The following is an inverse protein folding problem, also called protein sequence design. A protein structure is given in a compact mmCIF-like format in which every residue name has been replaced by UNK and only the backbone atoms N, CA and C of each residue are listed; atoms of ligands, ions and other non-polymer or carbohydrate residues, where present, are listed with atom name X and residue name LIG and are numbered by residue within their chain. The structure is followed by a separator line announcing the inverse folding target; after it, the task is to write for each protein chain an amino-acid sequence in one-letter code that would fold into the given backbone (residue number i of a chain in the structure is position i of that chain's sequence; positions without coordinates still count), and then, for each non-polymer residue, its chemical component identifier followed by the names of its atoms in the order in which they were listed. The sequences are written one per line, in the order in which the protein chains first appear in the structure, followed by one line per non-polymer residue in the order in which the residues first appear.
data_IF_423666193751
#
_entry.id   IF_423666193751
#
_cell.length_a   1.000
_cell.length_b   1.000
_cell.length_c   1.000
_cell.angle_alpha   90.00
_cell.angle_beta   90.00
_cell.angle_gamma   90.00
#
_symmetry.space_group_name_H-M   'P 1'
#
loop_
_entity.id
_entity.type
_entity.pdbx_description
1 polymer ?
#
# COMPACT_ATOMS: atom_id res chain seq x y z
N UNK A 1 5.15 -1.14 -4.55
CA UNK A 1 4.33 0.08 -3.96
C UNK A 1 2.29 -0.67 -4.18
N UNK A 2 2.12 -0.44 -5.49
CA UNK A 2 0.70 -0.72 -5.59
C UNK A 2 0.19 -2.38 -5.70
N UNK A 3 1.20 -3.49 -6.22
CA UNK A 3 1.10 -4.46 -5.83
C UNK A 3 0.39 -4.66 -3.69
N UNK A 4 1.38 -4.03 -3.16
CA UNK A 4 1.01 -4.69 -1.68
C UNK A 4 -0.36 -3.83 -1.04
N UNK A 5 -0.36 -2.40 -1.76
CA UNK A 5 -1.47 -1.65 -1.10
C UNK A 5 -2.63 -2.46 -1.66
N UNK A 6 -3.19 -3.11 -2.69
CA UNK A 6 -4.10 -3.95 -3.20
C UNK A 6 -4.14 -5.17 -2.61
N UNK A 7 -3.00 -6.09 -2.12
CA UNK A 7 -2.75 -7.02 -1.62
C UNK A 7 -3.42 -6.53 -0.33
N UNK A 8 -2.90 -5.85 0.85
CA UNK A 8 -3.35 -5.69 2.19
C UNK A 8 -5.00 -5.15 1.90
N UNK A 9 -5.78 -4.23 1.41
CA UNK A 9 -7.28 -4.30 1.26
C UNK A 9 -8.01 -4.94 0.80
N UNK A 10 -6.97 -6.08 -0.03
CA UNK A 10 -8.55 -7.16 -0.53
C UNK A 10 -8.16 -8.04 0.98
N UNK A 11 -7.29 -8.24 1.52
CA UNK A 11 -7.33 -8.94 2.99
C UNK A 11 -8.22 -8.49 4.00
N UNK A 12 -7.78 -7.12 4.35
CA UNK A 12 -8.82 -6.48 4.82
C UNK A 12 -10.15 -6.81 4.40
N UNK A 13 -11.18 -6.34 3.39
CA UNK A 13 -11.94 -6.40 2.92
C UNK A 13 -12.33 -7.89 3.50
N UNK A 14 -11.92 -9.07 3.26
CA UNK A 14 -12.27 -10.45 3.49
C UNK A 14 -12.43 -10.91 4.80
N UNK A 15 -11.44 -10.29 5.88
CA UNK A 15 -11.79 -10.04 7.24
C UNK A 15 -13.17 -9.48 7.21
N UNK A 16 -13.88 -8.77 6.32
CA UNK A 16 -14.99 -8.10 6.89
C UNK A 16 -14.67 -6.58 7.64
N UNK A 17 -13.43 -6.10 7.47
CA UNK A 17 -13.33 -4.56 7.39
C UNK A 17 -13.26 -3.78 6.06
N UNK A 18 -14.17 -3.29 5.55
CA UNK A 18 -14.46 -2.30 4.70
C UNK A 18 -15.22 -0.60 4.97
N UNK A 19 -13.71 -0.45 6.06
CA UNK A 19 -13.43 1.48 6.57
C UNK A 19 -12.84 2.06 5.33
N UNK A 20 -12.04 1.17 4.52
CA UNK A 20 -10.60 1.68 3.81
C UNK A 20 -10.80 1.20 2.71
N UNK A 21 -11.14 2.03 1.72
CA UNK A 21 -10.98 1.48 0.22
C UNK A 21 -9.84 2.13 -0.47
N UNK A 22 -9.68 1.96 -1.77
CA UNK A 22 -8.56 2.30 -2.95
C UNK A 22 -9.07 2.94 -3.69
N UNK A 23 -7.81 4.25 -4.08
CA UNK A 23 -8.08 5.13 -5.38
C UNK A 23 -6.91 4.94 -5.84
N UNK A 24 -6.97 5.44 -7.29
CA UNK A 24 -6.01 5.70 -8.24
C UNK A 24 -5.29 6.84 -8.02
N UNK A 25 -4.01 7.75 -8.05
CA UNK A 25 -3.65 8.66 -7.86
C UNK A 25 -2.63 8.80 -9.29
N UNK A 26 -2.43 9.98 -10.08
CA UNK A 26 -1.44 10.27 -10.95
C UNK A 26 -0.58 11.81 -10.83
N UNK A 27 0.31 11.64 -9.86
CA UNK A 27 0.71 13.24 -9.42
C UNK A 27 1.96 13.19 -9.93
N UNK A 28 1.73 14.38 -10.25
CA UNK A 28 2.91 15.05 -11.29
C UNK A 28 4.61 15.53 -10.37
N UNK A 29 4.83 15.19 -9.40
CA UNK A 29 5.73 14.50 -8.27
C UNK A 29 6.39 13.49 -8.74
N UNK A 30 5.60 12.35 -9.48
CA UNK A 30 5.92 10.98 -10.10
C UNK A 30 5.71 10.88 -11.37
N UNK A 31 6.15 11.98 -12.21
CA UNK A 31 5.65 12.00 -13.44
C UNK A 31 4.40 10.91 -14.29
N UNK A 32 3.66 11.93 -13.43
CA UNK A 32 2.00 10.92 -13.52
C UNK A 32 2.10 9.52 -13.63
N UNK A 33 3.01 8.87 -12.77
CA UNK A 33 2.86 7.57 -12.73
C UNK A 33 1.57 6.71 -11.78
N UNK A 34 1.04 5.78 -12.22
CA UNK A 34 -0.79 5.29 -11.14
C UNK A 34 -0.10 5.04 -10.24
N UNK A 35 -0.85 5.52 -8.73
CA UNK A 35 0.34 4.97 -7.70
C UNK A 35 -1.31 4.63 -7.19
N UNK A 36 -1.50 3.55 -6.39
CA UNK A 36 -2.79 3.01 -5.74
C UNK A 36 -2.48 3.24 -4.20
N UNK A 37 -3.54 4.01 -3.59
CA UNK A 37 -3.36 4.67 -2.37
C UNK A 37 -4.68 3.79 -1.47
N UNK A 38 -4.64 3.90 0.08
CA UNK A 38 -6.18 3.78 0.45
C UNK A 38 -6.83 5.37 0.45
N UNK A 39 -8.32 5.57 0.38
CA UNK A 39 -8.74 6.23 0.79
C UNK A 39 -9.56 6.05 1.85
N UNK A 40 -9.29 7.07 3.04
CA UNK A 40 -10.82 7.23 3.97
C UNK A 40 -11.32 8.22 3.96
N UNK A 41 -12.57 8.11 4.44
CA UNK A 41 -13.72 9.11 4.69
C UNK A 41 -13.46 9.56 6.18
N UNK A 42 -12.81 10.68 6.18
CA UNK A 42 -13.29 10.82 7.59
C UNK A 42 -14.61 12.13 7.87
N UNK A 43 -15.57 12.41 7.47
CA UNK A 43 -16.48 13.52 7.24
C UNK A 43 -17.66 12.45 7.77
N UNK A 44 -17.76 10.92 7.99
CA UNK A 44 -18.97 10.30 8.45
C UNK A 44 -18.82 10.54 9.84
N UNK A 45 -19.95 10.89 10.78
CA UNK A 45 -20.07 11.26 11.30
C UNK A 45 -19.94 10.02 12.94
N UNK A 46 -19.91 8.68 12.13
CA UNK A 46 -19.72 7.45 12.85
C UNK A 46 -18.13 6.91 12.74
N UNK A 47 -17.13 7.89 11.89
CA UNK A 47 -15.91 7.69 12.30
C UNK A 47 -15.26 8.31 13.58
N UNK A 48 -14.82 7.65 14.26
CA UNK A 48 -14.25 7.98 15.53
C UNK A 48 -12.33 7.82 15.28
N UNK A 49 -11.53 8.50 15.90
CA UNK A 49 -10.45 8.43 16.15
C UNK A 49 -9.73 6.84 16.25
N UNK A 50 -10.54 6.44 17.35
CA UNK A 50 -9.92 4.56 17.71
C UNK A 50 -10.33 3.99 16.44
N UNK A 51 -11.74 4.35 15.76
CA UNK A 51 -11.81 3.30 14.58
C UNK A 51 -10.04 3.40 13.15
N UNK A 52 -9.89 4.99 13.49
CA UNK A 52 -8.52 5.33 12.24
C UNK A 52 -7.61 4.86 13.06
N UNK A 53 -7.11 4.20 14.41
CA UNK A 53 -6.46 3.70 15.09
C UNK A 53 -6.81 2.16 14.99
N UNK A 54 -7.50 0.80 15.01
CA UNK A 54 -8.06 0.07 14.56
C UNK A 54 -7.53 -0.06 12.86
N UNK A 55 -7.83 0.26 12.20
CA UNK A 55 -7.59 0.28 11.03
C UNK A 55 -6.26 0.54 11.03
N UNK A 56 -5.22 1.55 10.96
CA UNK A 56 -3.79 1.38 10.93
C UNK A 56 -3.22 0.35 11.59
N UNK A 57 -3.72 -0.70 13.21
CA UNK A 57 -2.94 -1.28 13.79
C UNK A 57 -3.16 -2.59 12.72
N UNK A 58 -4.34 -2.54 12.28
CA UNK A 58 -4.50 -4.30 11.82
C UNK A 58 -3.84 -3.99 10.34
N UNK A 59 -3.60 -2.85 9.57
CA UNK A 59 -3.13 -2.74 8.54
C UNK A 59 -0.97 -3.08 8.68
N UNK A 60 -0.76 -2.72 9.78
CA UNK A 60 0.75 -3.00 10.58
C UNK A 60 0.77 -4.40 10.86
N UNK A 61 -0.46 -5.15 10.91
CA UNK A 61 -0.36 -6.51 11.54
C UNK A 61 -0.14 -7.25 10.49
N UNK A 62 -1.34 -6.91 9.98
CA UNK A 62 -1.20 -7.64 7.98
C UNK A 62 0.29 -7.46 7.57
N UNK A 63 0.46 -6.48 7.23
CA UNK A 63 2.50 -6.38 6.91
C UNK A 63 3.32 -7.15 7.37
N UNK A 64 2.78 -7.52 8.60
CA UNK A 64 4.20 -8.88 9.08
C UNK A 64 3.46 -10.38 8.65
N UNK A 65 2.33 -10.09 7.64
CA UNK A 65 2.02 -11.82 7.43
C UNK A 65 2.80 -12.06 6.31
N UNK A 66 3.33 -13.72 6.22
CA UNK A 66 3.74 -14.18 5.28
C UNK A 66 3.66 -13.73 3.84
N UNK A 67 2.63 -13.81 3.80
CA UNK A 67 1.82 -13.43 1.87
C UNK A 67 2.44 -12.18 1.62
N UNK A 68 2.30 -10.48 2.59
CA UNK A 68 2.61 -9.56 2.22
C UNK A 68 4.33 -9.60 2.22
N UNK A 69 5.18 -10.07 3.37
CA UNK A 69 6.16 -10.59 3.11
C UNK A 69 6.75 -10.49 1.56
N UNK A 70 6.03 -11.76 1.34
CA UNK A 70 6.64 -12.12 -0.33
C UNK A 70 6.72 -11.29 -1.07
N UNK A 71 5.42 -10.13 -0.81
CA UNK A 71 5.19 -9.36 -2.07
C UNK A 71 6.23 -7.79 -1.64
N UNK A 72 6.27 -7.83 -0.37
CA UNK A 72 7.23 -6.62 -0.23
C UNK A 72 8.95 -7.30 -0.68
N UNK A 73 9.46 -8.69 -0.61
CA UNK A 73 10.42 -9.24 -1.07
C UNK A 73 10.69 -8.91 -2.52
N UNK A 74 9.41 -9.46 -3.09
CA UNK A 74 10.01 -9.00 -4.96
C UNK A 74 9.71 -7.60 -4.96
N UNK A 75 9.13 -6.69 -4.12
CA UNK A 75 9.03 -5.41 -4.85
C UNK A 75 10.53 -4.94 -4.67
N UNK A 76 11.37 -5.04 -3.45
CA UNK A 76 12.82 -4.82 -3.08
C UNK A 76 13.79 -4.85 -3.95
N UNK A 77 13.57 -6.32 -4.16
CA UNK A 77 14.66 -7.18 -5.46
C UNK A 77 14.14 -6.60 -6.94
N UNK A 78 13.13 -6.20 -7.53
CA UNK A 78 12.72 -5.26 -8.17
C UNK A 78 13.57 -4.13 -8.58
N UNK A 79 13.73 -2.94 -7.14
CA UNK A 79 13.84 -2.11 -7.05
C UNK A 79 15.58 -2.13 -6.84
N UNK A 80 16.15 -3.05 -5.94
CA UNK A 80 17.53 -3.25 -6.38
C UNK A 80 18.45 -3.53 -7.95
N UNK A 81 17.78 -4.43 -8.52
CA UNK A 81 17.95 -4.56 -9.81
C UNK A 81 18.02 -3.09 -10.91
N UNK A 82 17.07 -2.48 -10.76
CA UNK A 82 16.76 -1.65 -11.26
C UNK A 82 18.01 -0.44 -11.01
N UNK A 83 18.42 0.00 -9.72
CA UNK A 83 19.04 0.51 -9.19
C UNK A 83 20.63 0.07 -9.34
N UNK A 84 20.67 -0.75 -9.58
CA UNK A 84 21.87 -1.45 -10.32
C UNK A 84 22.44 -1.65 -11.50
N UNK A 85 21.19 -1.22 -12.37
CA UNK A 85 21.64 -1.48 -13.54
C UNK A 85 21.86 0.68 -13.93
N UNK A 86 21.01 1.16 -13.10
CA UNK A 86 21.37 2.60 -13.60
C UNK A 86 23.16 3.24 -13.39
N UNK A 87 23.43 2.37 -11.85
CA UNK A 87 24.59 2.81 -12.01
C UNK A 87 25.70 2.00 -12.90
N UNK A 88 25.72 1.15 -13.47
CA UNK A 88 26.28 0.41 -14.68
C UNK A 88 26.22 1.03 -16.12
N UNK A 89 24.83 2.10 -16.08
CA UNK A 89 25.30 2.34 -17.23
C UNK A 89 25.66 3.94 -17.50
N UNK A 90 25.75 3.94 -16.23
CA UNK A 90 26.52 5.79 -15.77
C UNK A 90 27.87 5.67 -15.48
N UNK A 91 28.64 5.05 -16.17
CA UNK A 91 29.95 4.44 -16.06
C UNK A 91 30.60 3.89 -17.62
#
# INVERSE_FOLDING_TARGET
LNRITKYLQKTQRERGKAFVSRTRLEPARYAHFPCIVFRVVLANPLTTPDILMDILDEQKELAQESGIAEEMAIVKGLAETVLEEQETSES
#
